data_IF_606828581513
#
_entry.id   IF_606828581513
#
_cell.length_a   1.000
_cell.length_b   1.000
_cell.length_c   1.000
_cell.angle_alpha   90.00
_cell.angle_beta   90.00
_cell.angle_gamma   90.00
#
_symmetry.space_group_name_H-M   'P 1'
#
loop_
_entity.id
_entity.type
_entity.pdbx_description
1 polymer ?
#
# COMPACT_ATOMS: atom_id res chain seq x y z
N UNK A 1 15.91 -50.51 37.85
CA UNK A 1 16.82 -50.41 38.82
C UNK A 1 17.35 -49.11 38.42
N UNK A 2 17.56 -48.07 40.17
CA UNK A 2 16.78 -48.22 41.08
C UNK A 2 17.08 -46.67 41.97
N UNK A 3 16.43 -46.23 42.34
CA UNK A 3 15.98 -45.94 43.91
C UNK A 3 16.83 -45.17 44.69
N UNK A 4 16.34 -43.75 45.00
CA UNK A 4 16.28 -43.20 46.62
C UNK A 4 16.24 -41.71 46.44
N UNK A 5 15.30 -41.55 46.82
CA UNK A 5 14.50 -40.75 47.92
C UNK A 5 15.94 -40.28 49.17
N UNK A 6 15.67 -38.89 49.23
CA UNK A 6 15.55 -38.56 51.10
C UNK A 6 14.75 -37.44 51.08
N UNK A 7 13.86 -37.34 52.14
CA UNK A 7 13.64 -36.23 52.93
C UNK A 7 14.24 -36.18 53.98
N UNK A 8 14.45 -34.82 54.85
CA UNK A 8 13.85 -34.34 56.24
C UNK A 8 15.08 -34.06 56.44
N UNK A 9 15.76 -33.16 57.61
CA UNK A 9 15.11 -32.69 59.03
C UNK A 9 16.09 -32.26 59.82
N UNK A 10 15.66 -31.04 60.63
CA UNK A 10 16.53 -30.91 61.99
C UNK A 10 17.94 -29.90 61.89
N UNK A 11 17.68 -29.01 62.92
CA UNK A 11 17.65 -28.95 64.30
C UNK A 11 17.92 -27.21 64.27
N UNK A 12 16.63 -26.90 65.14
CA UNK A 12 16.70 -25.60 66.08
C UNK A 12 18.10 -25.62 67.66
N UNK A 13 18.31 -24.55 68.46
CA UNK A 13 17.53 -24.11 69.64
C UNK A 13 17.33 -22.86 69.60
N UNK A 14 16.10 -23.01 70.43
CA UNK A 14 16.08 -21.98 71.66
C UNK A 14 16.29 -20.48 71.77
N UNK A 15 15.40 -19.67 72.07
CA UNK A 15 15.17 -18.70 72.85
C UNK A 15 13.97 -18.51 73.40
N UNK A 16 13.56 -19.10 74.68
CA UNK A 16 12.19 -19.19 75.29
C UNK A 16 12.41 -17.99 76.06
N UNK A 17 10.95 -17.20 75.78
CA UNK A 17 10.66 -16.40 76.70
C UNK A 17 9.15 -16.73 76.87
N UNK A 18 8.46 -16.87 78.11
CA UNK A 18 7.29 -17.31 78.29
C UNK A 18 7.19 -15.66 79.05
N UNK A 19 5.89 -15.44 78.43
CA UNK A 19 5.05 -14.43 78.79
C UNK A 19 3.19 -15.22 78.35
N UNK A 20 2.96 -15.70 79.10
CA UNK A 20 1.60 -15.93 78.68
C UNK A 20 0.32 -14.86 79.41
N UNK A 21 -0.08 -14.75 78.76
CA UNK A 21 -1.81 -13.92 79.12
C UNK A 21 -2.52 -13.83 77.92
N UNK A 22 -3.49 -15.08 78.07
CA UNK A 22 -4.83 -15.45 77.68
C UNK A 22 -5.63 -14.81 76.09
N UNK A 23 -6.75 -15.27 75.52
CA UNK A 23 -7.10 -15.43 74.62
C UNK A 23 -7.79 -14.14 73.91
N UNK A 24 -7.76 -13.94 72.31
CA UNK A 24 -9.08 -12.91 71.84
C UNK A 24 -9.00 -13.68 70.57
N UNK A 25 -10.55 -13.76 70.35
CA UNK A 25 -10.76 -14.55 69.27
C UNK A 25 -10.17 -14.12 67.61
N UNK A 26 -10.48 -14.26 66.52
CA UNK A 26 -10.80 -14.13 65.06
C UNK A 26 -11.41 -12.89 64.63
N UNK A 27 -10.88 -11.99 64.11
CA UNK A 27 -11.83 -11.77 62.68
C UNK A 27 -10.58 -11.13 61.52
N UNK A 28 -10.87 -11.93 60.47
CA UNK A 28 -10.51 -11.77 58.87
C UNK A 28 -11.15 -10.77 58.67
N UNK A 29 -10.54 -9.21 59.03
CA UNK A 29 -10.84 -7.88 58.90
C UNK A 29 -10.32 -7.90 57.40
N UNK A 30 -10.64 -7.96 56.11
CA UNK A 30 -10.35 -7.69 55.00
C UNK A 30 -10.00 -6.12 55.02
N UNK A 31 -9.25 -5.02 55.01
CA UNK A 31 -9.25 -3.66 54.94
C UNK A 31 -10.42 -2.96 54.16
N UNK A 32 -10.67 -4.18 53.01
CA UNK A 32 -11.84 -3.41 52.51
C UNK A 32 -13.48 -3.42 52.92
N UNK A 33 -13.86 -4.35 53.65
CA UNK A 33 -14.91 -4.32 54.81
C UNK A 33 -15.08 -3.09 55.95
N UNK A 34 -14.41 -2.19 56.00
CA UNK A 34 -14.75 -1.14 56.92
C UNK A 34 -15.35 -0.45 56.54
N UNK A 35 -16.68 0.34 57.29
CA UNK A 35 -18.23 0.70 56.76
C UNK A 35 -17.18 2.10 56.79
N UNK A 36 -16.39 2.73 57.67
CA UNK A 36 -16.04 3.78 58.00
C UNK A 36 -15.25 4.69 56.45
N UNK A 37 -14.32 3.41 55.90
CA UNK A 37 -13.37 3.61 54.61
C UNK A 37 -15.08 4.08 53.33
N UNK A 38 -16.22 3.53 53.80
CA UNK A 38 -17.33 2.57 52.51
C UNK A 38 -17.76 4.50 52.37
N UNK A 39 -18.38 4.73 53.89
CA UNK A 39 -18.68 6.18 54.08
C UNK A 39 -18.35 7.43 53.77
N UNK A 40 -16.60 7.48 53.84
CA UNK A 40 -15.72 8.39 53.38
C UNK A 40 -15.40 8.59 51.75
N UNK A 41 -15.34 7.44 50.83
CA UNK A 41 -15.20 7.65 50.00
C UNK A 41 -16.96 7.61 49.10
N UNK A 42 -17.57 7.57 49.42
CA UNK A 42 -19.34 7.85 49.23
C UNK A 42 -19.40 9.69 49.36
N UNK A 43 -18.90 10.44 50.01
CA UNK A 43 -18.92 11.62 50.05
C UNK A 43 -18.19 12.38 49.67
N UNK A 44 -17.11 11.70 48.89
CA UNK A 44 -15.92 12.49 48.07
C UNK A 44 -17.05 12.90 46.50
N UNK A 45 -16.98 14.42 46.99
CA UNK A 45 -17.62 14.79 45.62
C UNK A 45 -16.98 14.80 43.88
N UNK A 46 -15.79 13.77 43.77
CA UNK A 46 -15.31 13.52 42.25
C UNK A 46 -15.63 11.65 42.61
N UNK A 47 -16.15 11.38 43.77
CA UNK A 47 -16.82 9.53 43.18
C UNK A 47 -18.05 9.88 43.01
N UNK A 48 -18.74 10.80 43.58
CA UNK A 48 -20.20 11.19 43.35
C UNK A 48 -20.75 11.58 41.74
N UNK A 49 -19.88 12.63 41.43
CA UNK A 49 -19.45 12.59 40.26
C UNK A 49 -19.33 11.61 39.16
N UNK A 50 -18.21 10.86 39.16
CA UNK A 50 -17.76 9.35 38.76
C UNK A 50 -18.64 8.89 38.26
N UNK A 51 -19.18 8.32 39.61
CA UNK A 51 -20.34 7.48 39.60
C UNK A 51 -21.53 7.95 38.83
N UNK A 52 -22.16 9.32 38.88
CA UNK A 52 -23.22 9.59 38.15
C UNK A 52 -22.69 9.63 36.84
N UNK A 53 -21.40 9.80 36.08
CA UNK A 53 -21.53 9.84 34.85
C UNK A 53 -20.56 9.28 34.40
N UNK A 54 -19.86 7.72 34.82
CA UNK A 54 -18.94 6.62 34.27
C UNK A 54 -19.15 6.44 33.09
N UNK A 55 -21.01 5.91 32.94
CA UNK A 55 -21.59 5.46 32.02
C UNK A 55 -21.25 6.41 30.48
N UNK A 56 -21.51 7.39 30.64
CA UNK A 56 -21.03 8.80 30.00
C UNK A 56 -19.73 9.05 28.80
N UNK A 57 -18.48 8.91 30.40
CA UNK A 57 -17.30 9.07 30.69
C UNK A 57 -16.72 7.83 29.75
N UNK A 58 -17.44 6.46 29.73
CA UNK A 58 -17.04 5.57 29.06
C UNK A 58 -17.60 5.23 27.60
N UNK A 59 -18.56 5.76 27.54
CA UNK A 59 -19.04 6.06 26.29
C UNK A 59 -18.28 6.57 25.43
N UNK A 60 -17.69 8.47 25.92
CA UNK A 60 -17.47 9.16 25.05
C UNK A 60 -15.93 8.63 24.70
N UNK A 61 -15.37 7.76 25.98
CA UNK A 61 -13.84 7.14 25.36
C UNK A 61 -13.84 5.89 24.46
N UNK A 62 -14.64 5.16 24.72
CA UNK A 62 -15.19 4.27 23.20
C UNK A 62 -15.33 4.78 21.88
N UNK A 63 -16.06 6.01 21.83
CA UNK A 63 -16.35 7.05 20.58
C UNK A 63 -15.00 7.40 20.23
N UNK A 64 -13.75 8.12 21.29
CA UNK A 64 -13.04 8.94 20.52
C UNK A 64 -11.82 7.63 20.36
N UNK A 65 -11.71 6.71 21.01
CA UNK A 65 -11.26 5.44 20.60
C UNK A 65 -11.24 4.92 19.33
N UNK A 66 -12.87 4.52 19.12
CA UNK A 66 -13.43 4.36 17.73
C UNK A 66 -12.97 5.05 16.89
N UNK A 67 -13.07 6.57 16.68
CA UNK A 67 -12.51 7.65 16.06
C UNK A 67 -11.40 7.37 15.56
N UNK A 68 -10.35 7.30 16.53
CA UNK A 68 -9.16 7.01 16.47
C UNK A 68 -8.44 6.11 15.47
N UNK A 69 -8.57 5.46 16.15
CA UNK A 69 -8.31 3.40 15.34
C UNK A 69 -9.07 3.46 14.44
N UNK A 70 -10.39 4.14 13.93
CA UNK A 70 -11.17 4.13 12.63
C UNK A 70 -10.17 5.10 11.88
N UNK A 71 -9.49 5.90 11.85
CA UNK A 71 -8.74 7.26 11.21
C UNK A 71 -7.31 6.54 11.17
N UNK A 72 -6.78 5.59 12.21
CA UNK A 72 -4.75 4.85 11.90
C UNK A 72 -5.54 3.98 10.93
N UNK A 73 -6.41 3.06 10.86
CA UNK A 73 -6.69 2.05 10.33
C UNK A 73 -6.93 2.32 8.85
N UNK A 74 -7.41 3.18 8.43
CA UNK A 74 -7.93 4.24 7.35
C UNK A 74 -6.65 5.15 6.57
N UNK A 75 -5.54 5.46 7.53
CA UNK A 75 -4.30 5.82 7.05
C UNK A 75 -3.44 4.76 6.63
N UNK A 76 -3.66 3.55 7.41
CA UNK A 76 -2.68 2.57 6.55
C UNK A 76 -3.22 1.73 5.75
N UNK A 77 -4.57 1.64 5.40
CA UNK A 77 -4.53 1.38 4.05
C UNK A 77 -4.82 2.60 2.96
N UNK A 78 -4.97 3.61 3.13
CA UNK A 78 -4.54 4.63 2.18
C UNK A 78 -3.50 4.60 2.12
N UNK A 79 -1.98 4.41 2.45
CA UNK A 79 -0.47 4.80 2.64
C UNK A 79 -0.35 3.15 1.43
N UNK A 80 -1.35 2.12 1.97
CA UNK A 80 -0.92 0.38 1.16
C UNK A 80 -1.57 0.91 -0.35
N UNK A 81 -2.53 1.49 -0.24
CA UNK A 81 -3.00 1.38 -1.78
C UNK A 81 -2.52 2.63 -2.95
N UNK A 82 -1.80 3.74 -2.00
CA UNK A 82 -1.04 4.72 -2.74
C UNK A 82 0.29 3.86 -3.46
N UNK A 83 0.85 3.52 -2.02
CA UNK A 83 1.92 2.66 -3.17
C UNK A 83 1.89 1.73 -3.72
N UNK A 84 0.80 0.84 -3.86
CA UNK A 84 0.47 -0.37 -4.64
C UNK A 84 -0.09 1.11 -6.40
N UNK A 85 -0.82 1.92 -6.16
CA UNK A 85 -1.09 2.61 -7.29
C UNK A 85 0.02 3.30 -8.15
N UNK A 86 1.06 3.80 -7.30
CA UNK A 86 2.82 4.10 -7.18
C UNK A 86 3.03 3.39 -8.45
N UNK A 87 3.07 1.99 -7.96
CA UNK A 87 3.89 0.82 -8.53
C UNK A 87 3.25 0.59 -9.43
N UNK A 88 2.01 0.68 -9.48
CA UNK A 88 1.12 0.48 -11.14
C UNK A 88 1.52 1.65 -12.38
N UNK A 89 1.72 3.03 -11.50
CA UNK A 89 2.30 3.67 -12.56
C UNK A 89 3.22 3.66 -12.93
N UNK A 90 4.09 3.50 -12.07
CA UNK A 90 5.70 3.19 -12.66
C UNK A 90 5.68 1.79 -13.37
N UNK A 91 4.98 0.60 -13.87
CA UNK A 91 4.87 -0.04 -14.60
C UNK A 91 3.56 0.84 -16.10
N UNK A 92 3.27 1.44 -16.12
CA UNK A 92 2.59 2.36 -17.28
C UNK A 92 3.91 2.88 -17.77
N UNK A 93 4.56 3.97 -16.72
CA UNK A 93 5.74 4.42 -17.53
C UNK A 93 6.83 4.02 -18.25
N UNK A 94 7.12 2.74 -17.69
CA UNK A 94 7.93 1.84 -17.90
C UNK A 94 7.74 1.63 -19.82
N UNK A 95 6.07 0.53 -19.29
CA UNK A 95 5.79 -0.02 -20.84
C UNK A 95 5.41 1.12 -21.77
N UNK A 96 5.20 2.46 -21.40
CA UNK A 96 5.09 3.29 -22.20
C UNK A 96 6.30 3.32 -22.68
N UNK A 97 7.53 3.88 -22.41
CA UNK A 97 9.04 3.52 -22.81
C UNK A 97 9.55 2.61 -24.01
N UNK A 98 8.30 1.21 -22.91
CA UNK A 98 9.44 0.65 -24.17
C UNK A 98 8.46 0.25 -25.71
N UNK A 99 7.50 0.53 -25.62
CA UNK A 99 6.37 0.36 -26.49
C UNK A 99 6.80 2.16 -27.23
N UNK A 100 7.59 3.15 -27.32
CA UNK A 100 8.34 3.72 -27.88
C UNK A 100 9.25 3.30 -28.48
N UNK A 101 9.94 2.46 -27.90
CA UNK A 101 11.43 1.99 -28.39
C UNK A 101 11.16 1.06 -29.29
N UNK A 102 9.83 -0.32 -29.16
CA UNK A 102 9.53 -1.13 -30.32
C UNK A 102 9.27 -0.48 -31.41
N UNK A 103 8.53 0.65 -31.04
CA UNK A 103 7.74 1.44 -32.13
C UNK A 103 8.90 2.41 -33.43
N UNK A 104 9.95 2.00 -32.77
CA UNK A 104 10.93 2.69 -33.30
C UNK A 104 11.42 2.04 -34.03
N UNK A 105 11.79 0.09 -33.58
CA UNK A 105 12.46 -0.71 -34.02
C UNK A 105 11.26 -1.20 -35.37
N UNK A 106 10.04 -0.95 -35.19
CA UNK A 106 9.28 -2.06 -36.09
C UNK A 106 9.41 -0.76 -37.70
N UNK A 107 9.57 1.00 -37.09
CA UNK A 107 9.35 1.39 -38.51
C UNK A 107 11.11 1.17 -38.95
N UNK A 108 12.16 1.04 -38.17
CA UNK A 108 13.41 0.69 -38.52
C UNK A 108 13.56 -0.78 -39.42
N UNK A 109 12.63 -1.49 -39.15
CA UNK A 109 12.46 -2.81 -39.56
C UNK A 109 11.61 -2.92 -41.23
N UNK A 110 11.08 -1.87 -40.85
CA UNK A 110 9.90 -1.79 -42.19
C UNK A 110 11.02 -1.17 -43.53
N UNK A 111 11.98 -0.13 -42.84
CA UNK A 111 12.87 0.57 -43.66
C UNK A 111 13.75 -0.50 -44.61
N UNK A 112 14.38 -1.59 -43.10
CA UNK A 112 15.17 -2.53 -43.85
C UNK A 112 14.60 -3.69 -45.14
N UNK A 113 13.32 -3.90 -44.81
CA UNK A 113 12.68 -4.26 -45.69
C UNK A 113 12.09 -3.39 -46.71
N UNK A 114 11.91 -2.74 -46.84
CA UNK A 114 11.81 -1.37 -47.98
C UNK A 114 13.04 -1.51 -48.98
N UNK A 115 14.37 -1.03 -48.13
CA UNK A 115 15.56 -1.30 -48.96
C UNK A 115 15.53 -2.70 -49.67
N UNK A 116 15.66 -3.53 -48.82
CA UNK A 116 15.78 -4.80 -49.62
C UNK A 116 14.14 -5.38 -50.58
N UNK A 117 13.52 -4.98 -50.53
CA UNK A 117 12.39 -4.47 -51.87
C UNK A 117 12.99 -3.96 -53.16
N UNK A 118 13.77 -2.89 -53.07
CA UNK A 118 14.65 -1.56 -53.60
C UNK A 118 15.46 -2.46 -54.26
N UNK A 119 16.09 -3.16 -53.77
CA UNK A 119 17.26 -4.55 -53.74
C UNK A 119 17.08 -5.56 -55.13
N UNK A 120 15.44 -5.50 -55.29
CA UNK A 120 15.21 -6.63 -56.17
C UNK A 120 15.27 -6.29 -57.26
N UNK A 121 16.35 -6.37 -58.17
CA UNK A 121 16.62 -6.23 -59.71
C UNK A 121 15.20 -7.01 -60.34
N UNK A 122 15.45 -6.95 -61.86
CA UNK A 122 14.24 -7.73 -62.79
C UNK A 122 14.40 -9.27 -62.31
N UNK A 123 15.60 -9.92 -62.28
CA UNK A 123 15.92 -11.29 -61.63
C UNK A 123 16.73 -11.36 -60.62
N UNK A 124 16.20 -11.44 -59.40
CA UNK A 124 16.57 -11.60 -58.24
C UNK A 124 17.37 -12.71 -57.90
N UNK A 125 18.38 -12.75 -57.58
CA UNK A 125 19.32 -13.65 -57.18
C UNK A 125 18.90 -14.65 -55.62
N UNK A 126 19.34 -15.84 -55.94
CA UNK A 126 18.85 -16.72 -54.20
C UNK A 126 18.90 -15.85 -53.23
N UNK A 127 20.42 -15.21 -52.96
CA UNK A 127 20.75 -14.74 -51.71
C UNK A 127 19.69 -13.25 -51.32
N UNK A 128 19.24 -12.44 -52.46
CA UNK A 128 18.59 -11.57 -52.33
C UNK A 128 17.26 -11.85 -52.13
N UNK A 129 16.47 -12.87 -52.08
CA UNK A 129 15.39 -13.26 -51.83
C UNK A 129 15.60 -13.59 -50.40
N UNK A 130 16.57 -14.70 -49.82
CA UNK A 130 16.84 -14.67 -48.99
C UNK A 130 16.84 -13.64 -47.53
N UNK A 131 17.58 -12.82 -48.05
CA UNK A 131 17.91 -11.31 -47.37
C UNK A 131 16.59 -10.80 -47.36
N UNK A 132 15.74 -10.57 -47.98
CA UNK A 132 14.30 -10.23 -47.90
C UNK A 132 13.34 -11.04 -47.20
N UNK A 133 13.75 -12.34 -47.19
CA UNK A 133 12.59 -13.54 -46.36
C UNK A 133 13.02 -12.86 -45.17
N UNK A 134 14.65 -12.66 -44.99
CA UNK A 134 14.98 -12.29 -43.21
C UNK A 134 14.62 -11.04 -42.75
N UNK A 135 14.95 -10.07 -43.79
CA UNK A 135 14.00 -8.77 -42.97
C UNK A 135 12.62 -8.68 -42.77
N UNK A 136 11.48 -9.62 -43.60
CA UNK A 136 10.43 -9.52 -43.45
C UNK A 136 9.99 -10.37 -42.12
N UNK A 137 11.02 -11.73 -41.52
CA UNK A 137 10.58 -12.20 -40.31
C UNK A 137 11.50 -11.18 -39.40
N UNK A 138 12.05 -10.29 -39.50
CA UNK A 138 12.81 -9.35 -38.94
C UNK A 138 11.18 -8.88 -38.52
N UNK A 139 10.77 -8.41 -39.23
CA UNK A 139 10.22 -7.18 -39.05
C UNK A 139 8.19 -7.84 -38.57
N UNK A 140 8.18 -9.13 -39.04
CA UNK A 140 6.91 -9.75 -38.13
C UNK A 140 7.35 -10.12 -36.88
N UNK A 141 8.49 -10.05 -36.27
CA UNK A 141 8.89 -10.62 -35.33
C UNK A 141 8.36 -9.02 -34.24
N UNK A 142 9.13 -8.00 -34.74
CA UNK A 142 9.15 -6.58 -34.24
C UNK A 142 7.76 -6.02 -34.26
N UNK A 143 6.87 -6.26 -35.20
CA UNK A 143 5.42 -6.14 -34.92
C UNK A 143 4.69 -6.66 -33.64
N UNK A 144 4.96 -8.27 -34.01
CA UNK A 144 4.58 -9.09 -32.82
C UNK A 144 4.46 -8.66 -31.52
N UNK A 145 5.60 -8.02 -30.90
CA UNK A 145 6.79 -7.82 -29.76
C UNK A 145 5.95 -6.31 -29.33
N UNK A 146 6.04 -5.53 -30.51
CA UNK A 146 4.84 -4.42 -30.28
C UNK A 146 3.75 -4.72 -29.59
N UNK A 147 3.06 -5.41 -30.36
CA UNK A 147 1.44 -5.78 -30.00
C UNK A 147 1.30 -6.47 -28.85
N UNK A 148 1.86 -7.16 -28.04
CA UNK A 148 2.25 -7.58 -26.88
C UNK A 148 2.89 -6.83 -25.71
N UNK A 149 3.58 -5.80 -26.31
CA UNK A 149 3.99 -4.32 -25.42
C UNK A 149 2.42 -3.68 -25.03
N UNK A 150 2.15 -3.57 -26.10
CA UNK A 150 0.75 -2.78 -26.13
C UNK A 150 -0.67 -3.10 -25.50
N UNK A 151 -0.90 -4.91 -25.44
CA UNK A 151 -1.25 -5.21 -24.47
C UNK A 151 -1.39 -5.42 -23.13
N UNK A 152 0.25 -5.09 -22.77
CA UNK A 152 0.47 -4.78 -21.14
C UNK A 152 0.09 -3.31 -21.21
N UNK A 153 0.26 -2.76 -21.62
CA UNK A 153 0.32 -1.17 -21.57
C UNK A 153 -1.11 -1.07 -21.04
N UNK A 154 -2.15 -1.37 -21.84
CA UNK A 154 -3.00 -1.50 -21.83
C UNK A 154 -4.09 -1.59 -20.60
N UNK A 155 -3.70 -2.96 -20.29
CA UNK A 155 -3.69 -3.82 -19.36
C UNK A 155 -3.46 -3.03 -17.86
N UNK A 156 -2.37 -2.41 -18.27
CA UNK A 156 -1.69 -1.23 -16.89
C UNK A 156 -2.41 -0.34 -17.11
N UNK A 157 -2.55 0.87 -18.05
CA UNK A 157 -3.81 1.72 -18.11
C UNK A 157 -5.01 1.75 -17.10
N UNK A 158 -5.58 0.12 -17.77
CA UNK A 158 -6.93 -0.40 -17.17
C UNK A 158 -6.78 -0.13 -15.45
N UNK A 159 -5.87 -0.69 -15.08
CA UNK A 159 -5.52 -1.38 -13.76
C UNK A 159 -5.21 0.08 -12.77
N UNK A 160 -4.90 1.18 -13.56
CA UNK A 160 -4.20 2.71 -13.54
C UNK A 160 -5.47 3.60 -12.94
N UNK A 161 -6.50 3.25 -13.77
CA UNK A 161 -8.08 4.05 -13.79
C UNK A 161 -9.22 3.71 -12.94
N UNK A 162 -9.17 2.34 -12.66
CA UNK A 162 -9.09 2.07 -11.43
C UNK A 162 -8.77 2.52 -9.60
N UNK A 163 -7.85 3.28 -9.99
CA UNK A 163 -7.20 3.95 -8.59
C UNK A 163 -7.92 5.28 -8.32
N UNK A 164 -7.22 5.72 -7.57
CA UNK A 164 -7.93 6.94 -7.14
C UNK A 164 -7.17 8.05 -7.63
N UNK A 165 -7.72 9.20 -7.72
CA UNK A 165 -6.59 10.61 -8.15
C UNK A 165 -5.29 10.82 -6.76
N UNK A 166 -4.20 10.96 -8.04
CA UNK A 166 -4.01 11.44 -8.98
C UNK A 166 -3.96 10.35 -9.80
N UNK A 167 -3.55 9.08 -9.70
CA UNK A 167 -3.25 8.41 -10.38
C UNK A 167 -4.01 7.61 -11.07
N UNK A 168 -5.56 8.02 -11.48
CA UNK A 168 -6.52 7.90 -12.38
C UNK A 168 -6.18 9.11 -13.62
N UNK A 169 -6.17 10.05 -13.34
CA UNK A 169 -5.71 11.07 -14.00
C UNK A 169 -4.57 10.89 -14.77
N UNK A 170 -3.15 10.62 -13.90
CA UNK A 170 -2.14 9.99 -14.69
C UNK A 170 -2.27 8.67 -15.87
N UNK A 171 -3.19 7.97 -15.38
CA UNK A 171 -4.09 7.00 -16.67
C UNK A 171 -4.45 7.34 -17.63
N UNK A 172 -5.19 8.61 -17.24
CA UNK A 172 -6.07 9.00 -18.24
C UNK A 172 -5.25 9.84 -19.51
N UNK A 173 -3.77 10.90 -18.98
CA UNK A 173 -3.24 11.31 -19.49
C UNK A 173 -2.53 10.82 -20.65
N UNK A 174 -1.88 9.08 -19.93
CA UNK A 174 -1.12 8.03 -20.96
C UNK A 174 -2.25 7.80 -21.91
N UNK A 175 -3.05 7.41 -21.36
CA UNK A 175 -4.36 7.20 -22.69
C UNK A 175 -4.32 8.14 -23.61
N UNK A 176 -4.56 9.30 -23.51
CA UNK A 176 -4.28 10.37 -24.12
C UNK A 176 -3.50 10.84 -25.25
N UNK A 177 -2.18 10.31 -25.06
CA UNK A 177 -0.59 10.36 -25.51
C UNK A 177 -0.82 9.07 -26.52
N UNK A 178 -1.48 8.27 -26.14
CA UNK A 178 -1.54 6.63 -27.18
C UNK A 178 -2.17 6.92 -28.44
N UNK A 179 -3.77 8.14 -27.81
CA UNK A 179 -4.50 7.89 -29.34
C UNK A 179 -4.18 9.05 -29.95
N UNK A 180 -3.04 9.98 -29.25
CA UNK A 180 -1.86 11.13 -30.08
C UNK A 180 -1.38 10.50 -31.05
N UNK A 181 -0.60 9.40 -30.28
CA UNK A 181 0.17 8.35 -31.38
C UNK A 181 -0.51 7.68 -32.29
N UNK A 182 -1.65 7.17 -32.18
CA UNK A 182 -2.03 6.64 -33.35
C UNK A 182 -3.09 8.16 -34.43
N UNK A 183 -2.65 8.46 -33.94
CA UNK A 183 -3.39 9.73 -34.99
C UNK A 183 -4.73 10.57 -34.92
N UNK A 184 -5.48 9.96 -33.77
CA UNK A 184 -7.25 10.28 -33.17
C UNK A 184 -6.86 11.17 -32.38
N UNK A 185 -6.93 12.62 -33.08
CA UNK A 185 -6.51 13.72 -32.32
C UNK A 185 -7.97 14.13 -31.87
N UNK A 186 -8.75 13.67 -31.84
CA UNK A 186 -10.77 13.78 -31.74
C UNK A 186 -10.51 13.35 -30.19
N UNK A 187 -10.17 11.70 -29.94
CA UNK A 187 -9.88 11.20 -28.85
C UNK A 187 -9.13 11.35 -28.05
N UNK A 188 -7.98 12.36 -28.09
CA UNK A 188 -6.98 12.46 -27.33
C UNK A 188 -7.04 13.99 -26.79
N UNK A 189 -7.86 14.75 -27.72
CA UNK A 189 -8.60 16.12 -27.28
C UNK A 189 -8.90 15.77 -26.05
N UNK A 190 -10.35 14.62 -26.77
CA UNK A 190 -11.21 14.73 -25.55
C UNK A 190 -10.78 14.10 -24.29
N UNK A 191 -10.03 13.37 -24.24
CA UNK A 191 -9.19 12.97 -22.72
C UNK A 191 -8.16 13.79 -22.21
N UNK A 192 -7.33 14.84 -23.23
CA UNK A 192 -6.73 15.39 -22.56
C UNK A 192 -7.69 16.74 -21.92
N UNK A 193 -8.37 16.84 -22.82
CA UNK A 193 -9.27 18.42 -21.97
C UNK A 193 -10.15 17.88 -20.90
N UNK A 194 -10.38 17.00 -20.57
CA UNK A 194 -10.92 16.64 -19.20
C UNK A 194 -10.63 16.14 -18.17
N UNK A 195 -8.99 16.60 -18.20
CA UNK A 195 -7.82 17.06 -17.25
C UNK A 195 -7.96 18.18 -16.58
N UNK A 196 -9.03 18.01 -15.74
CA UNK A 196 -9.06 19.21 -14.32
C UNK A 196 -7.88 18.99 -13.54
N UNK A 197 -6.45 19.50 -14.03
CA UNK A 197 -5.54 19.51 -13.32
C UNK A 197 -5.86 20.22 -12.01
N UNK A 198 -6.72 19.75 -10.99
CA UNK A 198 -7.17 20.21 -9.93
C UNK A 198 -6.34 22.12 -9.03
N UNK A 199 -6.21 22.59 -9.49
CA UNK A 199 -5.72 23.83 -8.78
C UNK A 199 -6.27 23.38 -6.93
N UNK A 200 -5.38 22.40 -6.70
CA UNK A 200 -5.53 22.93 -5.83
C UNK A 200 -4.22 23.73 -5.28
N UNK A 201 -4.67 24.84 -4.45
CA UNK A 201 -3.96 26.00 -3.68
C UNK A 201 -2.71 25.15 -3.19
N UNK A 202 -2.97 24.11 -2.42
CA UNK A 202 -1.75 23.49 -1.84
C UNK A 202 -1.71 22.14 -2.15
N UNK A 203 -0.06 22.57 -2.75
CA UNK A 203 0.90 21.27 -3.16
C UNK A 203 0.28 20.67 -4.73
N UNK A 204 1.17 21.06 -5.81
CA UNK A 204 1.32 20.08 -7.22
C UNK A 204 2.17 18.43 -6.02
N UNK A 205 0.79 17.83 -6.69
CA UNK A 205 1.43 16.64 -6.65
C UNK A 205 2.54 15.92 -6.97
N UNK A 206 2.86 16.38 -8.19
CA UNK A 206 4.34 16.04 -8.33
C UNK A 206 5.39 16.68 -7.79
N UNK A 207 4.85 17.74 -6.75
CA UNK A 207 5.97 17.97 -5.44
C UNK A 207 6.04 17.07 -4.81
N UNK A 208 4.85 16.69 -4.34
CA UNK A 208 4.86 15.67 -2.89
C UNK A 208 5.56 14.64 -3.26
N UNK A 209 5.13 14.14 -4.42
CA UNK A 209 5.86 12.95 -5.24
C UNK A 209 7.39 12.76 -5.76
N UNK A 210 7.90 13.86 -5.57
CA UNK A 210 9.37 14.43 -6.06
C UNK A 210 9.93 14.52 -4.81
N UNK A 211 9.46 14.89 -3.51
CA UNK A 211 9.33 15.16 -2.19
C UNK A 211 9.86 13.90 -1.26
N UNK A 212 8.66 13.28 -1.57
CA UNK A 212 9.06 12.19 -1.34
C UNK A 212 10.20 10.72 -1.68
N UNK A 213 10.26 10.82 -3.13
CA UNK A 213 11.54 10.19 -3.66
C UNK A 213 12.92 10.74 -3.25
N UNK A 214 12.89 11.82 -2.83
CA UNK A 214 14.08 12.81 -2.23
C UNK A 214 14.65 12.35 -1.08
N UNK A 215 13.75 11.30 -0.11
CA UNK A 215 13.78 11.62 1.37
C UNK A 215 13.89 9.94 1.34
N UNK A 216 14.27 9.16 0.23
CA UNK A 216 14.42 7.29 0.79
C UNK A 216 15.91 7.64 0.12
#
# INVERSE_FOLDING_TARGET
MAKKKNTARKQTPEITQDVAQQPEEHSDSRIFDDPTIHQTVTEDPLFVFLQKWWRQLVGLGIAVFGVMYARDAFHETYVTNMRRAADIFAGVRVSFGELDTLSSAVEQKKGDVDLAKAALGETPTQEQKDALAKAEEELKQAQDDYKKSLEQFDNSLTALADERSPYKELGTFYAGLQELRHGDLAAAEQKLSGLEWQGTQHRDPSMQFLGELATV
#
